data_IF_205257398856
#
_entry.id   IF_205257398856
#
_cell.length_a   1.000
_cell.length_b   1.000
_cell.length_c   1.000
_cell.angle_alpha   90.00
_cell.angle_beta   90.00
_cell.angle_gamma   90.00
#
_symmetry.space_group_name_H-M   'P 1'
#
loop_
_entity.id
_entity.type
_entity.pdbx_description
1 polymer ?
#
# COMPACT_ATOMS: atom_id res chain seq x y z
N UNK A 1 4.75 21.87 -44.85
CA UNK A 1 4.03 21.83 -43.61
C UNK A 1 2.52 21.07 -43.92
N UNK A 2 1.85 20.27 -44.59
CA UNK A 2 0.84 19.52 -44.96
C UNK A 2 1.22 18.22 -44.16
N UNK A 3 2.25 17.75 -43.55
CA UNK A 3 2.06 16.53 -43.24
C UNK A 3 1.64 16.76 -41.17
N UNK A 4 2.01 17.87 -40.63
CA UNK A 4 2.26 18.07 -39.13
C UNK A 4 0.79 17.75 -38.48
N UNK A 5 -0.49 17.70 -39.31
CA UNK A 5 -1.76 17.36 -38.75
C UNK A 5 -1.75 16.13 -38.22
N UNK A 6 -1.29 15.57 -38.82
CA UNK A 6 -1.57 14.12 -39.28
C UNK A 6 -0.59 13.41 -38.06
N UNK A 7 0.45 13.69 -38.45
CA UNK A 7 1.77 13.03 -37.23
C UNK A 7 1.04 13.41 -35.48
N UNK A 8 0.47 14.76 -35.59
CA UNK A 8 0.31 14.60 -34.07
C UNK A 8 -1.00 14.73 -33.86
N UNK A 9 -1.83 14.03 -34.88
CA UNK A 9 -3.09 13.14 -34.91
C UNK A 9 -3.00 11.52 -34.33
N UNK A 10 -1.57 11.06 -34.91
CA UNK A 10 -0.97 9.90 -35.20
C UNK A 10 -0.53 9.86 -33.25
N UNK A 11 0.16 10.75 -33.25
CA UNK A 11 0.82 10.93 -31.80
C UNK A 11 -0.01 11.08 -30.40
N UNK A 12 -1.27 11.15 -31.13
CA UNK A 12 -2.36 11.57 -29.87
C UNK A 12 -2.90 10.11 -29.46
N UNK A 13 -3.37 9.22 -30.98
CA UNK A 13 -3.86 7.85 -30.83
C UNK A 13 -2.93 7.11 -30.01
N UNK A 14 -1.47 7.21 -30.24
CA UNK A 14 -0.46 6.05 -30.17
C UNK A 14 -0.69 6.29 -28.07
N UNK A 15 -0.47 8.04 -27.87
CA UNK A 15 -0.85 8.05 -26.39
C UNK A 15 -2.14 7.17 -25.80
N UNK A 16 -3.01 7.29 -26.41
CA UNK A 16 -4.64 6.91 -26.17
C UNK A 16 -4.47 5.53 -25.58
N UNK A 17 -3.62 4.83 -26.39
CA UNK A 17 -3.63 3.01 -26.20
C UNK A 17 -2.04 2.79 -25.19
N UNK A 18 -1.46 3.76 -24.78
CA UNK A 18 -1.05 3.34 -23.23
C UNK A 18 -1.18 3.09 -22.30
N UNK A 19 -2.41 2.14 -22.13
CA UNK A 19 -3.12 1.89 -20.78
C UNK A 19 -2.04 1.59 -20.24
N UNK A 20 -2.00 1.78 -18.59
CA UNK A 20 -0.78 1.13 -17.69
C UNK A 20 -1.59 -0.13 -17.37
N UNK A 21 -0.52 -1.03 -17.81
CA UNK A 21 -1.28 -2.57 -17.77
C UNK A 21 -0.81 -2.76 -15.70
N UNK A 22 -1.88 -3.02 -15.45
CA UNK A 22 -1.84 -3.23 -14.46
C UNK A 22 -1.83 -4.90 -14.21
N UNK A 23 -0.69 -5.48 -13.26
CA UNK A 23 -1.01 -6.87 -12.90
C UNK A 23 -2.11 -7.12 -12.77
N UNK A 24 -3.02 -8.32 -13.28
CA UNK A 24 -4.33 -8.77 -12.73
C UNK A 24 -3.46 -9.49 -11.60
N UNK A 25 -3.50 -8.63 -10.13
CA UNK A 25 -3.73 -9.44 -9.20
C UNK A 25 -4.68 -10.82 -8.81
N UNK A 26 -4.58 -12.11 -9.61
CA UNK A 26 -5.60 -13.37 -9.13
C UNK A 26 -5.62 -13.07 -7.82
N UNK A 27 -6.94 -12.75 -7.90
CA UNK A 27 -7.59 -12.74 -6.64
C UNK A 27 -7.67 -14.38 -6.01
N UNK A 28 -6.56 -14.74 -4.89
CA UNK A 28 -6.27 -15.94 -4.60
C UNK A 28 -7.57 -16.47 -3.63
N UNK A 29 -7.13 -17.56 -3.88
CA UNK A 29 -8.46 -18.35 -2.98
C UNK A 29 -7.88 -18.17 -1.73
N UNK A 30 -8.58 -18.33 -0.42
CA UNK A 30 -8.01 -17.88 1.13
C UNK A 30 -7.83 -19.68 1.44
N UNK A 31 -6.89 -20.35 1.66
CA UNK A 31 -6.72 -21.49 1.45
C UNK A 31 -6.46 -21.93 3.35
N UNK A 32 -7.07 -22.98 3.56
CA UNK A 32 -7.42 -23.61 4.81
C UNK A 32 -6.04 -24.62 5.18
N UNK A 33 -5.28 -24.57 6.33
CA UNK A 33 -4.30 -24.88 6.56
C UNK A 33 -3.84 -25.26 8.10
N UNK A 34 -3.41 -26.00 8.65
CA UNK A 34 -3.13 -26.45 10.09
C UNK A 34 -1.83 -26.19 10.38
N UNK A 35 -1.05 -25.39 11.35
CA UNK A 35 0.04 -25.60 12.14
C UNK A 35 0.66 -26.43 12.35
N UNK A 36 2.05 -26.31 12.72
CA UNK A 36 2.91 -27.67 13.33
C UNK A 36 2.56 -27.93 14.48
N UNK A 37 1.63 -27.08 15.16
CA UNK A 37 1.00 -27.48 16.45
C UNK A 37 -0.51 -27.99 16.43
N UNK A 38 -0.83 -28.12 15.18
CA UNK A 38 -2.66 -28.51 15.01
C UNK A 38 -3.33 -27.19 15.14
N UNK A 39 -3.23 -25.84 14.93
CA UNK A 39 -3.96 -24.83 15.14
C UNK A 39 -4.44 -24.69 13.50
N UNK A 40 -6.09 -24.49 13.43
CA UNK A 40 -6.52 -23.57 11.94
C UNK A 40 -5.90 -22.44 11.27
N UNK A 41 -5.85 -22.44 10.17
CA UNK A 41 -5.04 -21.21 9.92
C UNK A 41 -5.60 -21.04 8.63
N UNK A 42 -5.88 -19.62 8.22
CA UNK A 42 -6.52 -18.93 6.90
C UNK A 42 -5.36 -18.60 6.37
N UNK A 43 -4.66 -19.08 5.50
CA UNK A 43 -3.46 -18.16 4.55
C UNK A 43 -4.48 -17.35 3.63
N UNK A 44 -4.11 -16.07 3.24
CA UNK A 44 -4.30 -14.89 2.37
C UNK A 44 -3.35 -14.90 1.39
N UNK A 45 -3.91 -14.75 0.22
CA UNK A 45 -3.34 -14.32 -1.18
C UNK A 45 -2.27 -13.25 -1.00
N UNK A 46 -2.04 -12.65 0.22
CA UNK A 46 -1.00 -11.26 0.29
C UNK A 46 0.35 -12.04 1.18
N UNK A 47 0.08 -13.60 1.54
CA UNK A 47 1.45 -14.10 2.27
C UNK A 47 1.16 -14.20 3.75
N UNK A 48 0.13 -13.66 4.14
CA UNK A 48 -0.89 -13.11 5.07
C UNK A 48 -1.56 -14.47 5.61
N UNK A 49 -1.41 -14.59 6.94
CA UNK A 49 -2.36 -15.51 7.83
C UNK A 49 -3.15 -15.36 9.11
N UNK A 50 -4.53 -15.79 9.05
CA UNK A 50 -5.42 -15.78 10.81
C UNK A 50 -5.33 -16.71 11.28
N UNK A 51 -5.66 -17.02 12.38
CA UNK A 51 -6.51 -18.04 13.11
C UNK A 51 -7.55 -18.48 12.98
N UNK A 52 -8.34 -19.30 12.71
CA UNK A 52 -9.47 -19.50 12.45
C UNK A 52 -10.32 -19.56 13.89
N UNK A 53 -9.71 -20.08 14.80
CA UNK A 53 -10.05 -20.01 16.19
C UNK A 53 -10.07 -18.35 16.54
N UNK A 54 -10.93 -17.85 17.10
CA UNK A 54 -11.52 -15.96 17.29
C UNK A 54 -10.65 -15.80 18.65
N UNK A 55 -10.25 -16.81 19.65
CA UNK A 55 -9.78 -16.21 20.62
C UNK A 55 -7.99 -16.61 20.76
N UNK A 56 -7.41 -17.28 20.16
CA UNK A 56 -5.91 -17.28 19.11
C UNK A 56 -6.09 -15.98 18.34
N UNK A 57 -6.51 -15.71 17.36
CA UNK A 57 -6.80 -14.72 16.55
C UNK A 57 -6.02 -13.00 17.39
N UNK A 58 -7.27 -12.94 18.68
CA UNK A 58 -7.14 -12.06 19.23
C UNK A 58 -6.24 -11.91 19.76
N UNK A 59 -5.32 -13.17 20.87
CA UNK A 59 -4.17 -12.80 21.01
C UNK A 59 -3.51 -12.84 19.82
N UNK A 60 -2.79 -13.28 19.02
CA UNK A 60 -2.08 -12.74 17.77
C UNK A 60 -2.02 -11.12 17.65
N UNK A 61 -3.42 -10.89 17.36
CA UNK A 61 -3.54 -9.50 17.30
C UNK A 61 -3.00 -8.51 18.39
N UNK A 62 -2.83 -9.03 19.89
CA UNK A 62 -2.06 -8.36 20.23
C UNK A 62 -0.61 -8.09 21.06
N UNK A 63 0.04 -9.23 20.30
CA UNK A 63 1.39 -10.04 19.90
C UNK A 63 1.66 -8.97 18.62
N UNK A 64 0.83 -8.67 17.83
CA UNK A 64 1.37 -8.24 16.68
C UNK A 64 1.22 -6.71 16.81
N UNK A 65 0.46 -5.81 17.88
CA UNK A 65 0.84 -4.39 18.20
C UNK A 65 2.05 -4.59 18.97
N UNK A 66 2.55 -5.54 19.70
CA UNK A 66 4.23 -4.89 20.22
C UNK A 66 5.22 -4.90 19.63
N UNK A 67 4.87 -5.60 18.38
CA UNK A 67 5.93 -4.79 17.11
C UNK A 67 5.56 -3.61 16.58
N UNK A 68 6.23 -2.53 16.83
CA UNK A 68 6.97 -0.91 16.18
C UNK A 68 6.46 -0.91 15.02
N UNK A 69 7.47 -1.72 13.88
CA UNK A 69 6.53 -2.14 12.69
C UNK A 69 5.52 -1.92 11.98
N UNK A 70 4.61 -2.30 13.23
CA UNK A 70 3.37 -2.39 12.82
C UNK A 70 2.30 -1.26 13.34
N UNK A 71 2.68 -0.59 14.12
CA UNK A 71 2.03 0.67 15.06
C UNK A 71 2.24 1.96 13.64
N UNK A 72 2.51 1.43 12.37
CA UNK A 72 2.71 2.51 11.28
C UNK A 72 3.68 3.95 12.03
N UNK A 73 3.00 5.05 11.67
CA UNK A 73 3.88 6.66 11.75
C UNK A 73 3.61 6.77 13.52
N UNK A 74 5.02 6.96 14.01
CA UNK A 74 4.35 7.38 15.88
C UNK A 74 3.74 9.00 15.50
N UNK A 75 2.57 8.44 16.98
CA UNK A 75 2.02 9.92 17.67
C UNK A 75 3.06 11.27 17.40
N UNK A 76 1.78 12.78 16.76
CA UNK A 76 3.11 13.72 16.18
C UNK A 76 3.76 13.65 15.28
N UNK A 77 3.99 12.71 14.63
CA UNK A 77 4.45 12.43 13.20
C UNK A 77 3.98 12.38 12.03
N UNK A 78 4.35 13.07 10.89
CA UNK A 78 3.34 13.32 9.47
C UNK A 78 3.74 12.04 8.64
N UNK A 79 2.65 11.30 8.23
CA UNK A 79 3.02 9.90 7.44
C UNK A 79 2.93 10.46 6.08
N UNK A 80 4.04 9.61 5.51
CA UNK A 80 3.85 9.51 3.82
C UNK A 80 2.25 9.83 3.21
N UNK A 81 2.41 10.14 2.08
CA UNK A 81 1.51 10.32 0.81
C UNK A 81 0.88 8.89 1.09
N UNK A 82 -0.62 8.79 1.62
CA UNK A 82 -1.38 7.18 2.02
C UNK A 82 -0.37 6.24 2.05
N UNK A 83 -0.10 6.63 3.18
CA UNK A 83 1.55 5.59 3.76
C UNK A 83 2.19 5.14 2.91
N UNK A 84 2.65 5.93 1.72
CA UNK A 84 4.18 5.75 1.30
C UNK A 84 5.10 6.89 1.55
N UNK A 85 6.06 6.39 2.23
CA UNK A 85 7.10 7.26 2.43
C UNK A 85 8.02 7.05 4.15
N UNK A 86 8.68 7.95 4.65
CA UNK A 86 9.49 8.04 5.67
C UNK A 86 8.37 8.16 7.01
N UNK A 87 8.30 8.35 7.59
CA UNK A 87 7.54 9.14 8.72
C UNK A 87 8.20 10.18 9.06
N UNK A 88 7.95 11.54 9.27
CA UNK A 88 8.06 13.35 9.17
C UNK A 88 8.25 13.72 10.50
N UNK A 89 9.15 13.64 11.75
CA UNK A 89 9.29 13.45 12.86
C UNK A 89 8.72 15.69 13.25
N UNK A 90 8.42 16.04 14.06
CA UNK A 90 8.52 17.45 14.92
C UNK A 90 9.92 17.90 15.00
N UNK A 91 10.34 19.13 13.83
CA UNK A 91 11.68 19.34 13.69
C UNK A 91 12.12 19.15 12.32
N UNK A 92 12.15 17.61 11.95
CA UNK A 92 12.29 18.16 10.62
C UNK A 92 12.33 18.72 9.25
N UNK A 93 13.26 18.87 8.65
CA UNK A 93 13.09 20.35 8.04
C UNK A 93 11.89 20.10 6.71
N UNK A 94 11.11 18.78 6.76
CA UNK A 94 10.09 18.25 5.80
C UNK A 94 8.53 18.64 6.40
N UNK A 95 9.09 18.73 8.07
CA UNK A 95 7.56 18.87 8.91
C UNK A 95 6.68 19.98 8.51
N UNK A 96 7.37 21.71 7.92
CA UNK A 96 6.93 22.40 8.13
C UNK A 96 6.50 23.04 6.49
N UNK A 97 6.99 22.15 5.65
CA UNK A 97 7.47 21.99 4.29
C UNK A 97 6.20 22.83 3.49
N UNK A 98 5.15 22.57 3.93
CA UNK A 98 3.94 22.66 3.35
C UNK A 98 3.65 21.80 2.09
N UNK A 99 2.31 22.20 1.25
CA UNK A 99 2.14 21.68 -0.05
C UNK A 99 2.79 21.98 -0.96
N UNK A 100 3.33 21.59 -2.01
CA UNK A 100 4.40 21.44 -3.06
C UNK A 100 3.62 21.81 -4.34
N UNK A 101 2.90 22.22 -3.95
CA UNK A 101 1.59 22.61 -4.77
C UNK A 101 1.63 24.75 -5.10
N UNK A 102 1.86 24.68 -4.00
CA UNK A 102 2.20 26.09 -3.67
C UNK A 102 0.95 26.79 -2.92
N UNK A 103 -0.08 25.88 -2.14
CA UNK A 103 -1.49 26.05 -1.31
C UNK A 103 -1.36 25.45 -0.21
N UNK A 104 -0.15 25.77 0.28
CA UNK A 104 -0.13 25.69 2.39
C UNK A 104 1.38 26.22 2.67
N UNK A 105 2.39 27.31 3.20
CA UNK A 105 1.33 28.27 3.64
C UNK A 105 1.47 29.16 2.38
#
# INVERSE_FOLDING_TARGET
MKWMPVAVLMSLLSAAYATPAWAEQKAGVDIEAVTAQGDKVILQPNGRWKFVDTGKAAEADQVAKQYVENQGCPNGTQGGFLGFGRCIAPGDKDFNRGSMGGKGR
#
